data_IF_088574481581
#
_entry.id   IF_088574481581
#
_cell.length_a   1.000
_cell.length_b   1.000
_cell.length_c   1.000
_cell.angle_alpha   90.00
_cell.angle_beta   90.00
_cell.angle_gamma   90.00
#
_symmetry.space_group_name_H-M   'P 1'
#
loop_
_entity.id
_entity.type
_entity.pdbx_description
1 polymer ?
#
# COMPACT_ATOMS: atom_id res chain seq x y z
N UNK A 1 3.69 6.87 24.13
CA UNK A 1 3.99 8.33 22.45
C UNK A 1 4.32 7.34 21.32
N UNK A 2 5.89 6.90 21.37
CA UNK A 2 6.21 6.68 19.74
C UNK A 2 5.07 5.52 19.02
N UNK A 3 5.21 4.52 20.27
CA UNK A 3 4.17 3.35 19.32
C UNK A 3 2.89 3.98 18.82
N UNK A 4 1.96 5.02 19.42
CA UNK A 4 1.01 5.80 18.84
C UNK A 4 1.49 6.31 17.06
N UNK A 5 2.59 6.53 17.33
CA UNK A 5 3.41 7.67 16.08
C UNK A 5 3.53 6.62 14.83
N UNK A 6 4.19 5.46 15.35
CA UNK A 6 4.21 4.34 14.65
C UNK A 6 3.40 3.96 13.78
N UNK A 7 1.75 3.74 14.46
CA UNK A 7 0.61 3.31 14.01
C UNK A 7 -0.44 4.30 12.98
N UNK A 8 0.27 6.01 13.62
CA UNK A 8 -0.41 6.27 12.88
C UNK A 8 0.29 6.76 11.69
N UNK A 9 1.44 6.88 11.58
CA UNK A 9 2.32 6.47 10.06
C UNK A 9 1.78 5.31 9.21
N UNK A 10 1.58 4.13 9.54
CA UNK A 10 0.95 3.24 9.45
C UNK A 10 -0.09 3.00 8.96
N UNK A 11 -1.06 4.21 9.50
CA UNK A 11 -2.24 4.41 8.51
C UNK A 11 -2.03 5.51 7.69
N UNK A 12 -1.39 6.31 7.61
CA UNK A 12 -1.27 7.74 6.69
C UNK A 12 -0.39 7.04 5.39
N UNK A 13 -0.01 6.21 5.41
CA UNK A 13 0.98 5.65 3.93
C UNK A 13 -0.19 4.80 3.27
N UNK A 14 -1.44 4.52 3.51
CA UNK A 14 -2.33 4.30 2.65
C UNK A 14 -3.12 5.21 1.43
N UNK A 15 -2.66 6.27 2.00
CA UNK A 15 -3.35 8.01 1.32
C UNK A 15 -2.30 7.79 0.26
N UNK A 16 -0.53 7.82 0.24
CA UNK A 16 0.03 7.93 -0.98
C UNK A 16 -0.42 6.89 -2.33
N UNK A 17 -0.77 5.28 -2.45
CA UNK A 17 -1.39 5.07 -3.34
C UNK A 17 -2.66 5.22 -3.37
N UNK A 18 -3.50 5.65 -2.89
CA UNK A 18 -4.73 6.71 -3.04
C UNK A 18 -5.06 7.71 -3.95
N UNK A 19 -3.89 8.18 -3.77
CA UNK A 19 -3.90 9.69 -4.83
C UNK A 19 -3.26 8.99 -6.23
N UNK A 20 -2.87 8.02 -6.54
CA UNK A 20 -2.76 7.69 -7.45
C UNK A 20 -4.31 7.47 -8.42
N UNK A 21 -4.96 7.19 -8.30
CA UNK A 21 -6.21 7.72 -8.91
C UNK A 21 -6.38 9.11 -9.17
N UNK A 22 -5.93 10.28 -8.71
CA UNK A 22 -5.67 11.52 -9.20
C UNK A 22 -4.61 11.67 -10.14
N UNK A 23 -3.77 11.18 -10.49
CA UNK A 23 -2.47 11.87 -11.26
C UNK A 23 -2.30 10.41 -12.37
N UNK A 24 -2.51 8.99 -12.61
CA UNK A 24 -2.72 8.00 -13.45
C UNK A 24 -3.61 8.65 -14.10
N UNK A 25 -2.95 8.51 -15.88
CA UNK A 25 -3.69 8.63 -17.06
C UNK A 25 -2.98 7.37 -18.00
N UNK A 26 -3.67 6.67 -18.32
CA UNK A 26 -3.09 5.48 -19.01
C UNK A 26 -2.69 5.69 -20.00
N UNK A 27 -3.06 6.44 -20.54
CA UNK A 27 -2.35 7.02 -22.06
C UNK A 27 -0.82 8.43 -22.05
N UNK A 28 -0.35 8.42 -21.20
CA UNK A 28 0.57 9.52 -20.42
C UNK A 28 1.66 8.22 -21.10
N UNK A 29 2.92 8.92 -21.60
CA UNK A 29 4.30 8.32 -21.48
C UNK A 29 4.96 8.00 -20.16
N UNK A 30 4.37 8.58 -18.76
CA UNK A 30 4.78 8.23 -17.72
C UNK A 30 4.30 7.64 -17.14
N UNK A 31 2.95 6.85 -17.42
CA UNK A 31 1.72 6.08 -16.93
C UNK A 31 2.58 4.64 -16.36
N UNK A 32 3.18 4.32 -16.75
CA UNK A 32 3.93 2.95 -16.56
C UNK A 32 4.85 3.00 -15.20
N UNK A 33 6.18 4.55 -15.55
CA UNK A 33 6.53 4.68 -14.40
C UNK A 33 6.32 5.11 -13.18
N UNK A 34 5.13 5.91 -13.67
CA UNK A 34 4.04 6.18 -12.01
C UNK A 34 3.77 5.22 -11.51
N UNK A 35 2.98 4.02 -11.93
CA UNK A 35 1.99 2.93 -11.32
C UNK A 35 3.68 1.68 -10.80
N UNK A 36 4.78 1.97 -11.40
CA UNK A 36 6.04 1.38 -10.63
C UNK A 36 6.05 1.90 -9.12
N UNK A 37 6.59 3.48 -8.98
CA UNK A 37 6.43 3.91 -8.27
C UNK A 37 5.12 4.07 -7.24
N UNK A 38 3.84 4.16 -7.24
CA UNK A 38 3.22 3.75 -6.69
C UNK A 38 2.78 2.25 -6.07
N UNK A 39 3.89 1.22 -6.95
CA UNK A 39 3.32 -0.42 -6.77
C UNK A 39 4.52 -0.29 -5.35
N UNK A 40 5.66 0.13 -5.47
CA UNK A 40 6.92 0.40 -4.54
C UNK A 40 6.15 0.58 -3.32
N UNK A 41 5.89 1.77 -3.05
CA UNK A 41 5.30 2.61 -1.94
C UNK A 41 3.94 1.33 -1.47
N UNK A 42 3.38 0.98 -2.22
CA UNK A 42 2.34 -0.09 -1.32
C UNK A 42 2.61 -1.64 -1.15
N UNK A 43 3.80 -1.66 -1.64
CA UNK A 43 4.71 -2.90 -0.77
C UNK A 43 5.32 -2.53 0.13
N UNK A 44 5.90 -1.98 0.31
CA UNK A 44 6.55 -0.97 1.36
C UNK A 44 5.77 -0.60 2.66
N UNK A 45 4.66 -0.02 2.24
CA UNK A 45 3.45 0.64 3.32
C UNK A 45 2.71 -1.09 4.43
N UNK A 46 2.80 -1.88 3.15
CA UNK A 46 2.32 -3.34 3.62
C UNK A 46 3.17 -3.93 4.42
N UNK A 47 4.35 -4.26 3.97
CA UNK A 47 5.48 -4.44 4.86
C UNK A 47 5.73 -3.92 6.29
N UNK A 48 5.94 -2.61 6.37
CA UNK A 48 5.54 -1.71 7.39
C UNK A 48 4.58 -1.74 8.41
N UNK A 49 3.53 -2.27 7.81
CA UNK A 49 2.10 -2.26 8.88
C UNK A 49 2.30 -3.73 9.28
N UNK A 50 2.47 -4.89 8.66
CA UNK A 50 2.77 -6.41 8.88
C UNK A 50 3.94 -6.36 9.74
N UNK A 51 5.03 -5.44 9.76
CA UNK A 51 6.23 -5.42 10.86
C UNK A 51 5.84 -5.24 12.00
N UNK A 52 4.85 -3.68 12.00
CA UNK A 52 4.23 -3.11 13.40
C UNK A 52 3.33 -4.39 14.48
N UNK A 53 2.24 -5.21 12.89
CA UNK A 53 1.59 -6.32 13.35
C UNK A 53 2.14 -7.54 13.89
N UNK A 54 3.33 -8.15 13.68
CA UNK A 54 3.55 -9.37 13.74
C UNK A 54 4.58 -9.03 14.80
N UNK A 55 5.93 -8.09 14.31
CA UNK A 55 6.92 -8.35 15.22
C UNK A 55 6.92 -6.82 16.79
N UNK A 56 6.06 -6.16 16.31
CA UNK A 56 6.38 -4.95 17.65
C UNK A 56 4.91 -5.55 18.12
N UNK A 57 3.76 -6.65 17.69
CA UNK A 57 2.14 -6.86 18.13
C UNK A 57 1.66 -5.71 18.59
N UNK A 58 1.85 -4.82 17.82
CA UNK A 58 0.95 -3.44 17.63
C UNK A 58 -0.46 -3.81 16.60
N UNK A 59 -1.58 -3.83 18.09
CA UNK A 59 -2.53 -4.73 16.56
C UNK A 59 -3.84 -3.36 17.14
N UNK A 60 -3.35 -2.32 17.35
CA UNK A 60 -4.59 -1.17 17.03
C UNK A 60 -5.07 -1.00 16.21
N UNK A 61 -6.14 -0.41 16.08
CA UNK A 61 -7.31 -0.53 14.87
C UNK A 61 -6.26 0.35 13.83
N UNK A 62 -5.32 1.29 13.72
CA UNK A 62 -4.16 1.99 13.10
C UNK A 62 -3.81 1.22 12.24
N UNK A 63 -3.03 0.40 12.57
CA UNK A 63 -2.54 -0.49 12.31
C UNK A 63 -2.89 -1.68 11.41
N UNK A 64 -4.16 -2.14 11.53
CA UNK A 64 -4.62 -2.89 11.39
C UNK A 64 -5.29 -2.50 9.95
N UNK A 65 -6.36 -1.44 10.20
CA UNK A 65 -6.77 -0.80 9.30
C UNK A 65 -5.60 -0.49 7.55
N UNK A 66 -4.18 0.30 8.28
CA UNK A 66 -3.45 0.35 7.32
C UNK A 66 -2.77 -1.24 7.01
N UNK A 67 -3.03 -2.00 7.40
CA UNK A 67 -2.62 -3.61 7.39
C UNK A 67 -3.36 -4.40 5.99
N UNK A 68 -5.01 -4.32 6.39
CA UNK A 68 -5.91 -4.38 5.13
C UNK A 68 -6.33 -3.94 4.03
N UNK A 69 -6.15 -2.54 4.53
CA UNK A 69 -6.32 -1.90 3.05
C UNK A 69 -4.71 -1.65 1.95
N UNK A 70 -3.62 -2.07 2.34
CA UNK A 70 -2.62 -2.08 1.66
C UNK A 70 -2.73 -3.59 1.01
N UNK A 71 -2.97 -4.91 1.88
CA UNK A 71 -3.02 -5.89 1.72
C UNK A 71 -4.00 -5.91 0.57
N UNK A 72 -5.29 -5.45 0.74
CA UNK A 72 -6.38 -5.12 -0.59
C UNK A 72 -5.57 -4.79 -1.59
N UNK A 73 -4.87 -3.39 -1.94
CA UNK A 73 -3.94 -2.52 -2.83
C UNK A 73 -3.20 -3.63 -3.87
N UNK A 74 -2.59 -4.35 -2.63
CA UNK A 74 -1.36 -6.04 -3.31
C UNK A 74 -2.52 -7.03 -4.39
N UNK A 75 -3.37 -7.50 -3.38
CA UNK A 75 -4.52 -8.29 -4.01
C UNK A 75 -5.18 -7.71 -5.18
N UNK A 76 -5.21 -6.05 -5.61
CA UNK A 76 -5.91 -5.02 -6.56
C UNK A 76 -5.17 -5.46 -7.15
N UNK A 77 -3.71 -5.37 -7.61
CA UNK A 77 -2.82 -5.49 -8.52
C UNK A 77 -2.46 -6.94 -8.96
N UNK A 78 -2.26 -7.70 -7.93
CA UNK A 78 -2.14 -9.63 -8.37
C UNK A 78 -3.47 -9.77 -9.26
N UNK A 79 -4.48 -9.65 -8.78
CA UNK A 79 -5.70 -10.39 -9.62
C UNK A 79 -6.27 -9.30 -11.01
N UNK A 80 -5.71 -8.29 -11.39
CA UNK A 80 -6.01 -7.54 -12.12
C UNK A 80 -4.69 -7.42 -12.99
N UNK A 81 -3.19 -7.25 -12.76
CA UNK A 81 -2.40 -7.18 -13.38
C UNK A 81 -1.50 -8.18 -13.85
N UNK A 82 -1.13 -8.31 -12.71
CA UNK A 82 -0.06 -10.07 -12.64
C UNK A 82 -1.21 -11.47 -13.32
N UNK A 83 -1.89 -11.59 -12.75
CA UNK A 83 -2.75 -12.71 -13.34
C UNK A 83 -2.72 -12.79 -14.25
N UNK A 84 -3.68 -12.07 -15.72
CA UNK A 84 -3.94 -11.81 -16.35
C UNK A 84 -2.70 -11.65 -17.36
N UNK A 85 -2.07 -11.96 -16.99
CA UNK A 85 -0.31 -11.81 -18.07
C UNK A 85 0.52 -12.93 -17.47
N UNK A 86 -0.08 -13.99 -16.85
CA UNK A 86 0.53 -15.10 -16.74
C UNK A 86 -0.05 -16.00 -17.86
N UNK A 87 -1.45 -16.30 -18.39
CA UNK A 87 -2.10 -16.78 -19.29
C UNK A 87 -2.39 -15.92 -20.65
#
# INVERSE_FOLDING_TARGET
>A
MKEKILSIISLVTIFVPLTMLFVWKPTAANATAIAIGYGVFIVASFLYALFLFLKKQQRDIYVKVGLGVNAFYLLGILFMVIIPRLF
#
